data_IF_243403526154
#
_entry.id   IF_243403526154
#
_cell.length_a   1.000
_cell.length_b   1.000
_cell.length_c   1.000
_cell.angle_alpha   90.00
_cell.angle_beta   90.00
_cell.angle_gamma   90.00
#
_symmetry.space_group_name_H-M   'P 1'
#
loop_
_entity.id
_entity.type
_entity.pdbx_description
1 polymer ?
#
# COMPACT_ATOMS: atom_id res chain seq x y z
N UNK A 1 -13.15 12.55 -47.80
CA UNK A 1 -13.56 14.05 -47.03
C UNK A 1 -12.99 13.24 -45.70
N UNK A 2 -11.81 13.32 -45.16
CA UNK A 2 -11.52 14.39 -44.10
C UNK A 2 -12.85 14.45 -43.05
N UNK A 3 -12.66 13.96 -41.69
CA UNK A 3 -11.47 13.73 -40.59
C UNK A 3 -11.39 13.10 -39.63
N UNK A 4 -10.27 12.19 -39.43
CA UNK A 4 -9.67 12.50 -38.23
C UNK A 4 -9.81 13.61 -37.42
N UNK A 5 -10.44 12.92 -36.38
CA UNK A 5 -10.02 13.07 -35.05
C UNK A 5 -9.06 12.18 -33.97
N UNK A 6 -7.79 12.25 -34.30
CA UNK A 6 -6.77 11.65 -34.20
C UNK A 6 -6.74 12.31 -31.92
N UNK A 7 -7.13 12.85 -31.96
CA UNK A 7 -6.89 12.95 -30.35
C UNK A 7 -8.01 13.11 -29.37
N UNK A 8 -8.39 12.44 -28.39
CA UNK A 8 -9.11 12.39 -27.27
C UNK A 8 -9.01 11.45 -26.40
N UNK A 9 -8.55 10.30 -26.45
CA UNK A 9 -8.56 8.93 -25.56
C UNK A 9 -7.28 8.81 -25.43
N UNK A 10 -6.39 9.46 -25.77
CA UNK A 10 -4.65 9.48 -25.48
C UNK A 10 -4.68 10.11 -23.39
N UNK A 11 -6.29 10.11 -23.15
CA UNK A 11 -5.89 10.79 -21.95
C UNK A 11 -6.68 9.67 -21.08
N UNK A 12 -6.88 8.49 -21.54
CA UNK A 12 -7.83 7.57 -20.20
C UNK A 12 -6.17 6.34 -20.29
N UNK A 13 -5.08 6.68 -20.88
CA UNK A 13 -3.48 5.22 -20.19
C UNK A 13 -2.73 6.22 -19.44
N UNK A 14 -2.95 6.95 -18.97
CA UNK A 14 -1.81 7.65 -18.32
C UNK A 14 -2.12 7.78 -16.99
N UNK A 15 -3.41 7.41 -16.02
CA UNK A 15 -3.43 7.09 -14.62
C UNK A 15 -3.81 5.73 -14.58
N UNK A 16 -3.09 4.83 -14.50
CA UNK A 16 -2.80 3.54 -13.83
C UNK A 16 -2.86 5.02 -12.17
N UNK A 17 -3.40 4.66 -11.47
CA UNK A 17 -3.76 4.95 -10.12
C UNK A 17 -2.99 3.81 -9.47
N UNK A 18 -1.97 3.93 -9.20
CA UNK A 18 -1.08 2.82 -8.05
C UNK A 18 -2.35 2.47 -7.36
N UNK A 19 -3.31 1.63 -7.52
CA UNK A 19 -3.75 1.16 -6.67
C UNK A 19 -3.26 0.31 -5.90
N UNK A 20 -3.10 0.63 -4.46
CA UNK A 20 -2.36 -0.45 -3.50
C UNK A 20 -2.93 -1.86 -3.55
N UNK A 21 -2.84 -2.97 -4.20
CA UNK A 21 -3.12 -4.36 -3.94
C UNK A 21 -3.86 -4.55 -2.33
N UNK A 22 -5.00 -4.98 -2.24
CA UNK A 22 -5.95 -5.64 -0.93
C UNK A 22 -6.20 -6.84 -1.23
N UNK A 23 -5.87 -7.90 -0.31
CA UNK A 23 -6.35 -8.79 -0.01
C UNK A 23 -7.87 -8.35 1.40
N UNK A 24 -8.75 -8.68 0.92
CA UNK A 24 -9.95 -8.25 2.06
C UNK A 24 -10.01 -9.57 2.57
N UNK A 25 -9.38 -10.92 2.74
CA UNK A 25 -9.41 -11.80 3.96
C UNK A 25 -8.20 -12.14 4.59
N UNK A 26 -7.36 -11.10 4.25
CA UNK A 26 -5.95 -10.80 5.05
C UNK A 26 -6.40 -10.84 6.83
N UNK A 27 -7.05 -10.24 6.95
CA UNK A 27 -7.15 -10.10 8.78
C UNK A 27 -8.16 -11.73 9.61
N UNK A 28 -8.94 -12.58 8.44
CA UNK A 28 -9.51 -13.58 9.07
C UNK A 28 -8.61 -14.64 10.19
N UNK A 29 -7.32 -14.53 9.77
CA UNK A 29 -6.92 -15.29 11.01
C UNK A 29 -5.75 -14.52 11.96
N UNK A 30 -5.74 -13.57 11.72
CA UNK A 30 -4.98 -12.10 12.61
C UNK A 30 -5.34 -11.90 13.77
N UNK A 31 -4.95 -11.26 14.88
CA UNK A 31 -4.80 -10.46 16.01
C UNK A 31 -5.69 -9.31 16.00
N UNK A 32 -5.76 -8.23 16.01
CA UNK A 32 -5.63 -6.97 16.15
C UNK A 32 -4.43 -6.39 15.90
N UNK A 33 -4.31 -5.05 15.31
CA UNK A 33 -2.99 -4.99 15.54
C UNK A 33 -2.67 -4.52 13.72
N UNK A 34 -1.75 -3.66 13.11
CA UNK A 34 -1.19 -3.12 12.12
C UNK A 34 -0.01 -5.12 11.67
N UNK A 35 0.10 -4.94 10.28
CA UNK A 35 1.35 -5.88 9.52
C UNK A 35 1.38 -4.99 8.31
N UNK A 36 2.80 -5.51 8.24
CA UNK A 36 3.23 -4.66 6.93
C UNK A 36 2.70 -5.10 5.81
N UNK A 37 2.31 -4.36 5.32
CA UNK A 37 1.97 -4.41 3.57
C UNK A 37 3.47 -5.73 2.47
N UNK A 38 3.07 -6.55 1.75
CA UNK A 38 4.16 -7.10 1.53
C UNK A 38 4.93 -6.24 0.06
N UNK A 39 4.27 -5.44 -0.56
CA UNK A 39 4.56 -4.84 -1.40
C UNK A 39 4.85 -3.16 -1.56
N UNK A 40 4.50 -2.86 -0.36
CA UNK A 40 3.98 -1.35 -0.21
C UNK A 40 5.28 -1.20 0.98
N UNK A 41 6.04 -0.54 1.07
CA UNK A 41 6.92 -0.04 2.41
C UNK A 41 5.91 0.86 3.25
N UNK A 42 5.63 1.88 2.63
CA UNK A 42 4.11 2.92 3.22
C UNK A 42 3.16 2.07 3.92
N UNK A 43 2.38 1.34 3.61
CA UNK A 43 1.46 0.76 3.46
C UNK A 43 1.32 -0.08 4.70
N UNK A 44 0.12 -0.45 5.54
CA UNK A 44 0.03 -1.29 6.34
C UNK A 44 -1.24 -2.37 6.27
N UNK A 45 -1.37 -3.20 6.10
CA UNK A 45 -2.81 -4.24 7.09
C UNK A 45 -3.00 -3.34 8.33
N UNK A 46 -4.54 -2.90 8.73
CA UNK A 46 -4.69 -2.60 10.14
C UNK A 46 -5.92 -3.93 10.20
N UNK A 47 -5.75 -4.59 10.66
CA UNK A 47 -6.76 -5.60 11.89
C UNK A 47 -7.57 -5.08 12.62
N UNK A 48 -8.90 -4.87 12.43
CA UNK A 48 -9.91 -4.84 13.62
C UNK A 48 -11.14 -5.77 13.92
N UNK A 49 -11.50 -6.56 14.70
CA UNK A 49 -12.32 -7.40 14.82
C UNK A 49 -12.67 -8.03 13.47
N UNK A 50 -11.54 -8.83 13.14
CA UNK A 50 -11.33 -9.71 11.68
C UNK A 50 -11.47 -8.86 10.76
N UNK A 51 -11.75 -7.49 10.85
CA UNK A 51 -12.03 -6.21 9.42
C UNK A 51 -10.31 -5.99 8.43
N UNK A 52 -10.51 -6.23 7.20
CA UNK A 52 -8.97 -5.65 6.79
C UNK A 52 -9.31 -4.54 5.90
N UNK A 53 -8.28 -3.74 6.53
CA UNK A 53 -8.15 -2.38 6.07
C UNK A 53 -6.55 -2.13 5.34
N UNK A 54 -6.09 -0.91 4.77
CA UNK A 54 -5.12 -1.02 4.50
C UNK A 54 -5.13 0.56 3.98
N UNK A 55 -3.82 0.67 5.33
CA UNK A 55 -3.31 2.45 5.57
C UNK A 55 -2.42 2.86 4.87
N UNK A 56 -2.22 3.89 4.82
CA UNK A 56 -0.70 4.63 3.64
C UNK A 56 -0.34 5.51 5.16
N UNK A 57 0.76 5.45 5.41
CA UNK A 57 1.65 6.41 6.29
C UNK A 57 1.75 7.88 5.66
N UNK A 58 2.10 8.70 6.53
CA UNK A 58 2.95 9.60 5.72
C UNK A 58 3.92 9.88 5.17
N UNK A 59 3.95 10.79 4.34
CA UNK A 59 5.01 11.11 3.47
C UNK A 59 6.04 10.83 3.93
N UNK A 60 6.91 10.32 3.53
CA UNK A 60 8.68 10.13 4.13
C UNK A 60 8.61 8.81 5.16
N UNK A 61 7.57 8.33 5.68
CA UNK A 61 7.45 7.49 7.15
C UNK A 61 6.79 6.27 6.27
N UNK A 62 7.82 5.34 7.02
CA UNK A 62 7.27 3.62 6.78
C UNK A 62 6.78 3.04 8.13
N UNK A 63 6.22 1.77 7.21
CA UNK A 63 5.14 1.41 8.80
C UNK A 63 6.21 0.35 9.53
N UNK A 64 6.42 0.59 10.85
CA UNK A 64 7.29 -0.32 12.06
C UNK A 64 6.48 -1.26 12.67
N UNK A 65 6.37 -2.57 12.29
CA UNK A 65 5.56 -4.07 12.38
C UNK A 65 6.15 -4.08 13.84
N UNK A 66 7.44 -3.55 14.70
CA UNK A 66 7.83 -4.05 16.10
C UNK A 66 6.57 -3.17 17.10
N UNK A 67 6.68 -1.56 16.72
CA UNK A 67 6.27 -0.98 17.53
C UNK A 67 4.67 -0.54 16.53
N UNK A 68 4.14 -0.93 15.85
CA UNK A 68 3.00 -0.60 15.44
C UNK A 68 2.77 1.09 15.06
N UNK A 69 3.86 1.49 14.17
CA UNK A 69 3.57 2.80 14.16
C UNK A 69 4.14 3.32 12.65
N UNK A 70 4.44 4.42 12.12
CA UNK A 70 4.92 5.06 11.15
C UNK A 70 6.30 5.66 11.63
N UNK A 71 7.53 5.35 11.29
CA UNK A 71 8.59 5.60 11.78
C UNK A 71 9.49 5.90 10.52
N UNK A 72 10.58 6.72 10.58
CA UNK A 72 11.99 7.70 9.74
C UNK A 72 12.21 6.12 9.31
N UNK A 73 12.81 6.17 7.85
CA UNK A 73 13.63 5.04 6.98
C UNK A 73 14.83 4.74 8.28
N UNK A 74 15.48 5.77 8.77
CA UNK A 74 16.95 5.86 9.24
C UNK A 74 16.82 5.08 10.98
N UNK A 75 15.51 5.06 11.71
CA UNK A 75 15.32 3.88 12.61
C UNK A 75 14.53 2.65 12.43
N UNK A 76 14.46 2.35 11.41
CA UNK A 76 13.85 1.27 10.91
C UNK A 76 15.08 0.56 11.09
N UNK A 77 14.96 -1.12 12.16
CA UNK A 77 15.94 -2.27 12.30
C UNK A 77 15.95 -3.10 10.89
N UNK A 78 15.07 -3.11 10.15
CA UNK A 78 14.65 -3.68 8.91
C UNK A 78 14.19 -2.76 7.95
N UNK A 79 14.78 -3.11 6.33
CA UNK A 79 14.06 -2.68 5.18
C UNK A 79 13.23 -3.29 4.91
N UNK A 80 11.98 -2.41 4.46
CA UNK A 80 11.17 -3.15 4.44
C UNK A 80 10.97 -4.13 2.79
N UNK A 81 12.64 -3.86 2.40
CA UNK A 81 12.74 -4.92 1.29
C UNK A 81 12.68 -6.27 1.29
N UNK A 82 12.91 -6.61 2.68
CA UNK A 82 12.95 -7.82 3.13
C UNK A 82 11.55 -9.00 3.30
N UNK A 83 10.69 -8.27 2.86
CA UNK A 83 9.62 -8.91 2.94
C UNK A 83 9.27 -9.59 1.24
N UNK A 84 10.20 -8.98 0.22
CA UNK A 84 10.38 -9.69 -0.99
C UNK A 84 10.84 -10.75 -1.16
N UNK A 85 10.94 -11.98 -0.04
CA UNK A 85 11.31 -13.36 -0.35
C UNK A 85 10.68 -14.42 -0.55
#
# INVERSE_FOLDING_TARGET
MKKLSLILISFFLTIAVSAIPVDPNFCENKEDGGYAHPTHCRAYYLCISKRTSVLMCPEGLLYDPDYDVCERPEFLKKPCAEFDK
#
